data_IF_811423176120
#
_entry.id   IF_811423176120
#
_cell.length_a   1.000
_cell.length_b   1.000
_cell.length_c   1.000
_cell.angle_alpha   90.00
_cell.angle_beta   90.00
_cell.angle_gamma   90.00
#
_symmetry.space_group_name_H-M   'P 1'
#
loop_
_entity.id
_entity.type
_entity.pdbx_description
1 polymer ?
#
# COMPACT_ATOMS: atom_id res chain seq x y z
N UNK A 1 -5.82 21.02 2.76
CA UNK A 1 -5.85 19.82 3.38
C UNK A 1 -6.65 18.90 4.31
N UNK A 2 -6.45 19.95 5.76
CA UNK A 2 -7.23 19.22 7.21
C UNK A 2 -8.69 20.21 6.67
N UNK A 3 -8.70 21.46 5.82
CA UNK A 3 -10.10 21.59 5.52
C UNK A 3 -11.13 20.91 5.02
N UNK A 4 -10.75 20.03 4.17
CA UNK A 4 -11.23 18.54 3.23
C UNK A 4 -11.38 17.97 4.15
N UNK A 5 -10.55 17.35 4.65
CA UNK A 5 -10.92 16.09 5.62
C UNK A 5 -11.57 16.69 7.04
N UNK A 6 -12.17 17.89 7.61
CA UNK A 6 -13.26 18.57 7.94
C UNK A 6 -14.35 18.53 7.81
N UNK A 7 -14.25 19.00 6.20
CA UNK A 7 -15.52 19.06 5.57
C UNK A 7 -15.83 17.49 5.10
N UNK A 8 -15.52 16.52 4.79
CA UNK A 8 -15.15 15.06 5.10
C UNK A 8 -16.36 14.33 5.91
N UNK A 9 -15.72 14.85 7.67
CA UNK A 9 -16.27 14.31 8.27
C UNK A 9 -17.53 14.77 8.70
N UNK A 10 -17.57 15.50 8.32
CA UNK A 10 -19.10 16.69 9.12
C UNK A 10 -20.08 16.02 7.88
N UNK A 11 -19.69 16.03 6.62
CA UNK A 11 -20.55 15.61 5.21
C UNK A 11 -21.09 14.20 5.74
N UNK A 12 -19.73 12.73 5.79
CA UNK A 12 -20.43 11.58 6.39
C UNK A 12 -21.24 11.46 7.42
N UNK A 13 -20.88 12.53 8.77
CA UNK A 13 -21.94 12.32 9.85
C UNK A 13 -23.05 12.96 9.55
N UNK A 14 -23.38 13.78 9.12
CA UNK A 14 -24.83 14.26 8.32
C UNK A 14 -25.53 13.11 7.63
N UNK A 15 -24.57 13.15 6.96
CA UNK A 15 -25.33 11.67 5.94
C UNK A 15 -25.79 10.95 6.41
N UNK A 16 -25.19 10.23 7.46
CA UNK A 16 -25.12 8.89 8.06
C UNK A 16 -26.43 9.15 9.17
N UNK A 17 -26.72 10.54 9.79
CA UNK A 17 -27.92 10.58 10.72
C UNK A 17 -28.97 11.01 10.43
N UNK A 18 -28.96 10.94 8.92
CA UNK A 18 -30.07 11.32 7.74
C UNK A 18 -30.76 9.59 7.53
N UNK A 19 -29.85 8.32 7.43
CA UNK A 19 -30.11 7.26 7.28
C UNK A 19 -29.97 6.26 8.46
N UNK A 20 -29.38 6.11 9.28
CA UNK A 20 -28.99 5.63 10.57
C UNK A 20 -30.54 4.58 10.75
N UNK A 21 -31.51 5.35 10.93
CA UNK A 21 -33.16 4.75 11.17
C UNK A 21 -33.35 3.58 10.30
N UNK A 22 -32.41 3.36 9.44
CA UNK A 22 -33.21 2.34 8.01
C UNK A 22 -32.23 0.75 8.15
N UNK A 23 -30.73 1.44 9.29
CA UNK A 23 -30.17 0.08 9.08
C UNK A 23 -29.88 -0.36 10.40
N UNK A 24 -29.47 -1.51 10.93
CA UNK A 24 -29.29 -2.19 11.92
C UNK A 24 -27.87 -2.47 12.65
N UNK A 25 -27.38 -1.44 12.37
CA UNK A 25 -25.65 -1.40 12.40
C UNK A 25 -25.67 0.12 12.92
N UNK A 26 -24.78 0.29 13.68
CA UNK A 26 -23.73 1.55 14.09
C UNK A 26 -22.71 1.66 13.38
N UNK A 27 -22.56 3.12 13.18
CA UNK A 27 -21.09 3.80 12.25
C UNK A 27 -20.66 4.94 13.43
N UNK A 28 -19.22 4.43 13.69
CA UNK A 28 -18.85 5.75 14.41
C UNK A 28 -17.46 5.88 14.22
N UNK A 29 -16.73 7.09 14.15
CA UNK A 29 -15.54 7.08 13.45
C UNK A 29 -14.51 6.81 15.14
N UNK A 30 -13.77 6.20 14.31
CA UNK A 30 -12.35 5.28 15.36
C UNK A 30 -11.38 5.95 15.83
N UNK A 31 -11.11 7.55 15.14
CA UNK A 31 -9.85 8.42 15.03
C UNK A 31 -10.86 10.28 14.72
N UNK A 32 -10.72 11.20 16.15
CA UNK A 32 -11.14 12.31 15.07
C UNK A 32 -9.81 12.84 14.70
N UNK A 33 -8.65 12.09 14.52
CA UNK A 33 -7.60 13.33 13.53
C UNK A 33 -7.41 12.00 12.11
N UNK A 34 -8.26 11.03 12.14
CA UNK A 34 -8.61 10.46 11.02
C UNK A 34 -10.55 10.37 10.66
N UNK A 35 -10.50 11.72 9.93
CA UNK A 35 -11.94 11.85 9.43
C UNK A 35 -12.44 10.71 8.59
N UNK A 36 -12.17 9.75 8.25
CA UNK A 36 -11.98 8.70 7.52
C UNK A 36 -12.06 7.19 8.00
N UNK A 37 -11.82 7.40 9.16
CA UNK A 37 -11.39 6.05 9.55
C UNK A 37 -13.25 5.70 10.12
N UNK A 38 -13.89 4.53 9.86
CA UNK A 38 -14.93 4.23 10.35
C UNK A 38 -14.93 3.00 10.85
N UNK A 39 -15.60 2.39 12.22
CA UNK A 39 -15.99 1.39 12.22
C UNK A 39 -17.87 1.07 12.54
N UNK A 40 -17.95 0.20 11.95
CA UNK A 40 -19.05 -0.30 11.85
C UNK A 40 -19.39 -1.73 13.03
N UNK A 41 -20.74 -0.96 13.63
CA UNK A 41 -20.59 -2.41 14.91
C UNK A 41 -22.33 -2.93 14.68
N UNK A 42 -22.13 -4.58 14.28
CA UNK A 42 -23.64 -4.68 14.00
C UNK A 42 -24.40 -5.24 14.98
N UNK A 43 -25.47 -5.61 15.03
CA UNK A 43 -25.92 -6.11 16.87
C UNK A 43 -25.45 -7.28 16.86
N UNK A 44 -25.24 -8.23 16.00
CA UNK A 44 -24.88 -9.58 16.45
C UNK A 44 -23.29 -9.50 16.49
N UNK A 45 -22.94 -8.05 17.22
CA UNK A 45 -21.46 -7.86 17.98
C UNK A 45 -20.41 -7.86 16.78
N UNK A 46 -20.56 -8.42 15.51
CA UNK A 46 -19.76 -8.27 14.34
C UNK A 46 -19.09 -6.59 13.89
N UNK A 47 -17.90 -6.58 14.31
CA UNK A 47 -17.36 -5.09 13.99
C UNK A 47 -16.29 -5.48 12.45
N UNK A 48 -16.96 -4.61 11.27
CA UNK A 48 -16.20 -3.92 10.28
C UNK A 48 -15.80 -2.77 10.54
N UNK A 49 -14.17 -2.49 9.96
CA UNK A 49 -13.42 -1.31 9.89
C UNK A 49 -13.17 -0.55 8.61
N UNK A 50 -13.72 0.14 8.12
CA UNK A 50 -13.36 0.46 6.58
C UNK A 50 -12.92 2.23 6.91
N UNK A 51 -11.92 2.46 6.08
CA UNK A 51 -11.11 3.65 5.88
C UNK A 51 -11.69 4.58 4.40
N UNK A 52 -12.70 5.63 4.46
CA UNK A 52 -12.83 6.38 3.66
C UNK A 52 -11.57 7.47 3.46
N UNK A 53 -11.14 7.50 2.39
CA UNK A 53 -9.97 8.79 2.19
C UNK A 53 -10.69 9.73 0.93
N UNK A 54 -10.76 10.76 1.04
CA UNK A 54 -11.35 12.26 0.44
C UNK A 54 -9.91 12.01 -0.65
N UNK A 55 -10.40 11.46 -2.15
CA UNK A 55 -9.37 11.92 -3.20
C UNK A 55 -9.71 13.02 -4.76
N UNK A 56 -8.51 13.70 -4.53
CA UNK A 56 -8.87 14.08 -6.32
C UNK A 56 -8.10 13.60 -7.15
N UNK A 57 -8.71 13.43 -8.33
CA UNK A 57 -8.26 12.93 -9.34
C UNK A 57 -7.50 13.85 -10.08
N UNK A 58 -6.46 13.05 -10.38
CA UNK A 58 -5.16 13.80 -11.55
C UNK A 58 -5.13 14.00 -13.19
N UNK A 59 -5.94 15.36 -13.59
CA UNK A 59 -7.09 14.89 -14.82
C UNK A 59 -7.62 14.05 -15.34
N UNK A 60 -7.58 13.00 -16.42
CA UNK A 60 -8.38 12.29 -16.59
C UNK A 60 -8.09 10.59 -16.44
N UNK A 61 -7.03 10.61 -15.80
CA UNK A 61 -6.48 9.57 -14.65
C UNK A 61 -6.59 8.49 -13.75
N UNK A 62 -6.47 7.58 -13.89
CA UNK A 62 -6.78 6.60 -12.42
C UNK A 62 -5.37 7.43 -11.14
N UNK A 63 -4.94 7.96 -11.35
CA UNK A 63 -3.79 8.50 -10.34
C UNK A 63 -5.00 9.48 -9.27
N UNK A 64 -4.69 9.09 -7.91
CA UNK A 64 -5.21 10.30 -7.14
C UNK A 64 -4.55 10.89 -5.79
N UNK A 65 -4.45 11.93 -6.38
CA UNK A 65 -4.12 12.82 -4.87
C UNK A 65 -5.03 12.75 -3.60
N UNK A 66 -4.32 11.49 -2.35
CA UNK A 66 -5.20 11.24 -1.30
C UNK A 66 -4.62 12.21 -0.26
N UNK A 67 -5.50 12.38 1.05
CA UNK A 67 -5.24 13.14 2.27
C UNK A 67 -4.11 12.51 2.68
N UNK A 68 -4.22 11.34 2.54
CA UNK A 68 -3.20 10.68 3.49
C UNK A 68 -3.02 9.00 3.34
N UNK A 69 -2.31 8.66 3.59
CA UNK A 69 -1.77 7.06 3.49
C UNK A 69 -2.51 6.21 4.88
N UNK A 70 -3.53 5.22 5.11
CA UNK A 70 -3.54 4.64 6.39
C UNK A 70 -2.31 4.19 7.62
N UNK A 71 -1.06 3.97 6.49
CA UNK A 71 -0.32 3.06 7.19
C UNK A 71 0.78 4.48 7.43
N UNK A 72 0.71 6.06 7.09
CA UNK A 72 1.96 6.88 7.40
C UNK A 72 1.62 7.66 8.85
N UNK A 73 2.04 7.61 9.15
CA UNK A 73 1.95 8.19 10.70
C UNK A 73 2.73 9.85 10.41
N UNK A 74 3.16 9.94 9.52
CA UNK A 74 3.79 11.44 9.35
C UNK A 74 2.90 11.82 8.43
N UNK A 75 1.93 12.64 8.27
CA UNK A 75 1.27 12.79 6.94
C UNK A 75 1.92 14.43 6.50
N UNK A 76 1.92 14.34 5.04
CA UNK A 76 2.79 15.40 4.45
C UNK A 76 2.27 16.43 4.54
N UNK A 77 2.79 17.86 5.26
CA UNK A 77 2.31 19.04 5.70
C UNK A 77 1.66 19.76 4.71
N UNK A 78 0.73 20.18 4.71
CA UNK A 78 -1.11 21.18 4.11
C UNK A 78 0.61 22.17 3.37
N UNK A 79 0.37 22.52 1.65
CA UNK A 79 -0.91 22.27 0.81
C UNK A 79 -0.38 20.64 0.68
N UNK A 80 0.45 19.87 1.02
CA UNK A 80 1.08 18.41 -0.04
C UNK A 80 0.48 17.17 -0.13
N UNK A 81 -0.28 17.03 -0.96
CA UNK A 81 -1.14 15.64 -1.08
C UNK A 81 -0.39 14.45 -1.61
N UNK A 82 -0.02 13.57 -0.78
CA UNK A 82 0.40 12.46 -1.63
C UNK A 82 -0.11 11.29 -2.69
N UNK A 83 0.30 11.25 -3.76
CA UNK A 83 0.07 10.72 -4.92
C UNK A 83 -0.24 9.32 -4.96
N UNK A 84 -1.57 8.82 -5.40
CA UNK A 84 -1.56 7.30 -4.72
C UNK A 84 -2.01 6.68 -6.76
N UNK A 85 -1.15 5.54 -6.83
CA UNK A 85 -1.16 4.86 -8.04
C UNK A 85 -1.74 3.76 -7.73
N UNK A 86 -2.83 3.55 -6.67
CA UNK A 86 -3.37 2.19 -6.03
C UNK A 86 -4.59 1.42 -7.35
N UNK A 87 -5.29 1.84 -7.99
CA UNK A 87 -5.54 1.38 -9.19
C UNK A 87 -4.61 0.88 -10.17
N UNK A 88 -3.27 1.85 -10.80
CA UNK A 88 -2.71 0.83 -11.46
C UNK A 88 -1.94 -0.22 -10.62
N UNK A 89 -1.54 0.12 -9.95
CA UNK A 89 -1.12 -1.25 -8.64
C UNK A 89 -2.14 -2.42 -8.80
N UNK A 90 -3.08 -2.42 -8.39
CA UNK A 90 -4.06 -3.58 -8.99
C UNK A 90 -4.57 -3.89 -10.11
N UNK A 91 -3.99 -3.10 -11.23
CA UNK A 91 -4.30 -3.40 -12.09
C UNK A 91 -2.91 -4.03 -13.05
N UNK A 92 -1.80 -4.04 -12.79
CA UNK A 92 -0.44 -4.87 -12.54
C UNK A 92 -1.03 -5.93 -11.80
N UNK A 93 -1.25 -6.26 -10.62
CA UNK A 93 -1.41 -7.21 -9.77
C UNK A 93 -2.14 -8.68 -10.38
N UNK A 94 -3.19 -8.29 -10.90
CA UNK A 94 -3.73 -8.66 -12.11
C UNK A 94 -3.49 -8.96 -13.26
N UNK A 95 -3.39 -8.15 -13.94
CA UNK A 95 -1.82 -8.37 -15.13
C UNK A 95 -1.28 -9.67 -14.40
N UNK A 96 -0.34 -9.62 -13.56
CA UNK A 96 0.83 -10.78 -13.59
C UNK A 96 0.01 -11.88 -13.47
N UNK A 97 -1.03 -11.84 -12.53
CA UNK A 97 -1.45 -13.15 -11.82
C UNK A 97 -2.54 -14.03 -12.69
N UNK A 98 -2.73 -13.19 -14.01
CA UNK A 98 -3.35 -13.70 -15.01
C UNK A 98 -1.96 -14.71 -15.81
N UNK A 99 -0.29 -14.35 -15.73
CA UNK A 99 0.05 -15.27 -16.18
C UNK A 99 1.26 -15.72 -15.51
N UNK A 100 0.63 -15.74 -14.44
CA UNK A 100 1.49 -17.13 -13.38
C UNK A 100 0.45 -18.45 -13.44
N UNK A 101 1.23 -19.30 -13.18
CA UNK A 101 0.90 -20.71 -12.78
C UNK A 101 -0.48 -21.26 -11.86
N UNK A 102 -1.57 -21.83 -12.25
CA UNK A 102 -2.85 -22.04 -11.29
C UNK A 102 -2.42 -21.69 -9.97
N UNK A 103 -1.53 -22.81 -9.76
CA UNK A 103 -1.25 -22.96 -8.06
C UNK A 103 0.32 -22.40 -8.25
N UNK A 104 0.26 -20.91 -7.81
CA UNK A 104 1.22 -19.86 -7.32
C UNK A 104 1.84 -19.59 -6.05
N UNK A 105 2.78 -19.61 -5.76
CA UNK A 105 3.41 -19.25 -4.42
C UNK A 105 3.52 -17.34 -3.95
N UNK A 106 3.18 -16.75 -4.73
CA UNK A 106 3.75 -15.48 -4.84
C UNK A 106 2.97 -14.38 -3.49
N UNK A 107 1.35 -14.66 -3.44
CA UNK A 107 0.80 -14.64 -2.26
C UNK A 107 1.35 -15.35 -0.99
N UNK A 108 1.39 -16.02 -1.44
CA UNK A 108 2.19 -16.86 0.00
C UNK A 108 3.45 -16.56 0.42
N UNK A 109 3.95 -16.01 -0.36
CA UNK A 109 5.51 -15.22 -0.23
C UNK A 109 5.46 -13.95 0.73
N UNK A 110 4.21 -13.06 0.13
CA UNK A 110 3.98 -11.97 0.58
C UNK A 110 3.18 -12.11 2.18
N UNK A 111 2.51 -13.23 2.09
CA UNK A 111 1.88 -13.43 4.09
C UNK A 111 2.88 -13.68 4.79
N UNK A 112 3.26 -14.40 3.97
CA UNK A 112 4.31 -15.22 5.04
C UNK A 112 5.46 -14.19 5.40
N UNK A 113 6.25 -13.50 4.74
CA UNK A 113 7.04 -11.78 4.87
C UNK A 113 6.70 -11.24 6.00
N UNK A 114 4.45 -11.04 5.42
CA UNK A 114 3.96 -9.69 6.08
C UNK A 114 3.70 -10.30 7.51
N UNK A 115 3.56 -11.87 7.87
CA UNK A 115 3.73 -12.18 9.14
C UNK A 115 4.93 -12.09 9.84
N UNK A 116 6.26 -12.78 9.40
CA UNK A 116 7.18 -12.64 10.03
C UNK A 116 7.77 -11.23 10.49
N UNK A 117 7.08 -10.17 9.19
CA UNK A 117 8.03 -8.98 10.15
C UNK A 117 6.76 -7.87 10.65
N UNK A 118 5.74 -8.52 11.12
CA UNK A 118 4.73 -8.34 11.64
C UNK A 118 5.32 -8.96 13.04
N UNK A 119 5.66 -10.48 13.35
CA UNK A 119 5.72 -10.54 14.70
C UNK A 119 7.17 -9.97 15.40
N UNK A 120 8.49 -10.16 14.23
CA UNK A 120 9.31 -9.29 14.45
C UNK A 120 9.22 -7.72 15.41
N UNK A 121 8.46 -7.22 14.56
CA UNK A 121 8.11 -5.92 14.93
C UNK A 121 7.38 -5.25 16.51
N UNK A 122 6.83 -6.82 16.97
CA UNK A 122 6.14 -6.79 17.90
C UNK A 122 7.50 -7.55 19.03
N UNK A 123 8.21 -7.96 18.85
CA UNK A 123 9.66 -8.15 19.64
C UNK A 123 10.55 -7.44 19.59
N UNK A 124 10.76 -6.84 18.57
CA UNK A 124 12.09 -5.38 18.46
C UNK A 124 11.62 -4.27 18.76
N UNK A 125 10.42 -4.25 18.44
CA UNK A 125 9.92 -2.46 18.42
C UNK A 125 9.19 -2.49 17.04
N UNK A 126 8.87 -0.97 17.16
CA UNK A 126 8.79 -0.40 15.31
C UNK A 126 10.14 -0.43 13.92
N UNK A 127 9.19 -1.07 12.63
CA UNK A 127 10.35 -1.55 12.22
C UNK A 127 10.45 0.11 11.03
N UNK A 128 10.89 0.79 10.21
CA UNK A 128 10.99 1.26 8.88
C UNK A 128 10.29 0.72 7.82
N UNK A 129 10.27 -0.93 7.80
CA UNK A 129 9.80 -1.73 6.86
C UNK A 129 8.11 -1.63 6.67
N UNK A 130 7.65 -1.55 5.78
CA UNK A 130 5.81 -1.81 6.14
C UNK A 130 5.40 -2.74 5.24
N UNK A 131 4.19 -2.85 5.08
CA UNK A 131 3.75 -3.99 4.38
C UNK A 131 3.83 -3.46 2.78
N UNK A 132 3.69 -2.14 2.99
CA UNK A 132 3.82 -2.05 1.22
C UNK A 132 5.37 -1.96 0.89
N UNK A 133 6.33 -2.01 1.24
CA UNK A 133 7.66 -2.09 1.16
C UNK A 133 7.97 -3.53 0.91
N UNK A 134 7.31 -4.37 1.67
CA UNK A 134 7.38 -6.01 1.32
C UNK A 134 6.60 -6.11 -0.05
N UNK A 135 5.40 -5.61 -0.26
CA UNK A 135 4.54 -5.99 -1.75
C UNK A 135 5.54 -5.69 -2.92
N UNK A 136 5.93 -4.43 -2.33
CA UNK A 136 6.76 -3.83 -3.94
C UNK A 136 7.94 -4.49 -3.81
N UNK A 137 8.58 -5.22 -3.11
CA UNK A 137 9.48 -6.21 -3.42
C UNK A 137 9.37 -7.63 -4.19
N UNK A 138 7.93 -8.02 -3.62
CA UNK A 138 7.53 -9.20 -4.17
C UNK A 138 6.95 -9.22 -5.93
N UNK A 139 6.54 -7.26 -6.37
CA UNK A 139 5.77 -7.00 -7.28
C UNK A 139 7.55 -7.27 -8.52
N UNK A 140 8.57 -6.46 -7.51
CA UNK A 140 9.66 -6.33 -8.31
C UNK A 140 10.40 -7.68 -8.76
N UNK A 141 10.18 -8.74 -8.00
CA UNK A 141 10.53 -10.05 -8.46
C UNK A 141 9.52 -10.98 -9.49
N UNK A 142 8.61 -10.12 -9.24
CA UNK A 142 7.24 -11.23 -10.29
C UNK A 142 7.36 -10.67 -11.84
N UNK A 143 8.41 -9.16 -11.65
CA UNK A 143 8.26 -8.25 -13.01
C UNK A 143 9.94 -8.45 -13.38
N UNK A 144 10.63 -9.38 -12.60
CA UNK A 144 12.20 -9.67 -13.38
C UNK A 144 12.31 -11.77 -13.35
N UNK A 145 11.44 -12.51 -12.66
CA UNK A 145 11.64 -13.56 -12.66
C UNK A 145 10.09 -14.30 -14.12
N UNK A 146 10.76 -15.26 -14.97
CA UNK A 146 9.83 -15.77 -15.50
C UNK A 146 8.79 -16.47 -14.65
N UNK A 147 7.50 -16.58 -15.27
CA UNK A 147 6.41 -16.42 -14.35
C UNK A 147 6.04 -17.71 -14.40
N UNK A 148 6.97 -19.07 -14.69
CA UNK A 148 6.62 -20.95 -14.16
C UNK A 148 7.39 -21.17 -13.37
N UNK A 149 8.24 -19.64 -12.85
CA UNK A 149 9.18 -20.15 -11.64
C UNK A 149 8.28 -19.95 -10.22
N UNK A 150 7.00 -18.92 -10.25
CA UNK A 150 5.98 -18.95 -8.84
C UNK A 150 5.24 -20.41 -8.70
N UNK A 151 5.56 -21.51 -9.54
CA UNK A 151 4.74 -22.51 -8.82
C UNK A 151 4.99 -22.75 -7.38
N UNK A 152 3.88 -23.13 -6.81
CA UNK A 152 3.77 -24.02 -5.48
C UNK A 152 5.07 -24.67 -5.12
N UNK A 153 5.02 -25.47 -5.76
CA UNK A 153 7.13 -26.09 -5.58
C UNK A 153 8.11 -25.44 -5.03
N UNK A 154 7.94 -24.12 -5.97
CA UNK A 154 8.95 -23.25 -5.67
C UNK A 154 9.30 -22.16 -4.51
N UNK A 155 7.86 -22.39 -3.55
CA UNK A 155 7.71 -21.73 -2.59
C UNK A 155 8.56 -21.62 -1.61
N UNK A 156 9.50 -22.24 -1.02
CA UNK A 156 10.68 -21.85 -0.28
C UNK A 156 11.94 -21.11 -0.93
N UNK A 157 12.44 -21.44 -2.22
CA UNK A 157 13.12 -20.76 -3.08
C UNK A 157 12.57 -19.06 -3.33
N UNK A 158 11.26 -19.21 -3.43
CA UNK A 158 10.59 -17.35 -3.80
C UNK A 158 10.84 -16.95 -2.53
N UNK A 159 10.55 -17.42 -1.45
CA UNK A 159 10.59 -16.57 -0.28
C UNK A 159 12.29 -16.27 0.13
N UNK A 160 13.07 -17.21 -0.19
CA UNK A 160 14.60 -16.89 0.03
C UNK A 160 14.90 -15.84 -1.25
N UNK A 161 14.21 -15.70 -1.98
CA UNK A 161 14.58 -14.34 -2.87
C UNK A 161 13.87 -13.20 -2.73
N UNK A 162 12.91 -13.80 -2.17
CA UNK A 162 12.17 -12.05 -1.64
C UNK A 162 13.36 -11.44 -0.30
N UNK A 163 13.74 -12.29 0.73
CA UNK A 163 14.72 -11.96 1.47
C UNK A 163 16.06 -11.57 1.21
N UNK A 164 16.38 -12.24 0.33
CA UNK A 164 17.74 -11.61 -0.35
C UNK A 164 17.82 -10.40 -1.10
N UNK A 165 16.33 -10.06 -1.66
CA UNK A 165 15.40 -8.77 -2.52
C UNK A 165 15.52 -7.72 -1.21
N UNK A 166 14.96 -8.12 -0.32
CA UNK A 166 14.75 -6.89 0.21
C UNK A 166 16.26 -6.46 1.41
N UNK A 167 16.69 -7.84 2.12
CA UNK A 167 18.27 -7.34 2.32
C UNK A 167 19.79 -6.63 1.65
N UNK A 168 19.62 -6.78 -0.12
CA UNK A 168 20.27 -5.89 -0.68
C UNK A 168 19.66 -4.65 -1.34
N UNK A 169 18.06 -4.68 -0.89
CA UNK A 169 17.79 -2.89 -0.87
C UNK A 169 17.64 -2.80 0.77
N UNK A 170 17.99 -2.85 1.46
CA UNK A 170 18.34 -2.00 2.61
C UNK A 170 19.82 -2.05 2.77
N UNK A 171 20.47 -2.81 2.44
CA UNK A 171 21.80 -2.41 2.72
C UNK A 171 22.00 -0.79 1.59
N UNK A 172 22.06 -0.98 0.07
CA UNK A 172 21.73 -0.13 -0.83
C UNK A 172 21.43 0.70 -0.24
N UNK A 173 20.26 0.90 0.89
CA UNK A 173 19.28 1.35 0.97
C UNK A 173 18.53 2.16 -0.22
N UNK A 174 17.96 1.15 -1.27
CA UNK A 174 17.04 1.34 -2.86
C UNK A 174 16.24 0.62 -2.36
N UNK A 175 14.87 1.04 -2.72
CA UNK A 175 13.84 0.52 -3.14
C UNK A 175 12.75 1.33 -3.77
N UNK A 176 12.92 0.80 -5.75
CA UNK A 176 11.86 1.60 -6.36
C UNK A 176 10.93 1.44 -6.27
N UNK A 177 9.91 2.43 -6.57
CA UNK A 177 8.26 2.41 -6.53
C UNK A 177 8.16 1.09 -7.59
N UNK A 178 7.10 0.20 -7.41
CA UNK A 178 6.89 -0.33 -8.49
C UNK A 178 6.58 -0.18 -9.92
N UNK A 179 5.94 1.01 -9.88
CA UNK A 179 5.39 1.73 -11.20
C UNK A 179 6.25 2.61 -11.73
N UNK A 180 6.35 3.76 -10.97
CA UNK A 180 7.43 5.22 -11.57
C UNK A 180 8.64 4.66 -12.01
N UNK A 181 9.03 5.06 -13.09
CA UNK A 181 10.36 5.18 -13.76
C UNK A 181 10.48 3.73 -13.89
N UNK A 182 9.61 2.75 -14.38
CA UNK A 182 10.14 1.38 -14.10
C UNK A 182 9.37 0.78 -16.00
N UNK A 183 10.90 0.67 -15.85
CA UNK A 183 10.55 -0.15 -17.57
C UNK A 183 10.57 -1.44 -17.55
N UNK A 184 10.32 -2.32 -16.61
CA UNK A 184 9.97 -3.31 -16.86
C UNK A 184 8.35 -3.49 -16.65
N UNK A 185 7.76 -2.41 -16.94
CA UNK A 185 6.04 -2.71 -16.53
C UNK A 185 5.61 -3.03 -18.26
N UNK A 186 4.31 -3.95 -17.98
CA UNK A 186 3.93 -4.65 -18.96
C UNK A 186 2.75 -3.16 -19.54
N UNK A 187 2.65 -2.80 -20.84
CA UNK A 187 2.07 -1.81 -21.96
C UNK A 187 0.66 -1.83 -21.23
N UNK A 188 -0.16 -3.26 -21.35
CA UNK A 188 -1.43 -3.63 -20.95
C UNK A 188 -1.91 -2.83 -19.55
N UNK A 189 -0.55 -2.56 -18.71
CA UNK A 189 -1.35 -1.80 -17.37
C UNK A 189 -1.57 -0.63 -17.39
N UNK A 190 -1.57 -0.08 -19.25
CA UNK A 190 -1.83 1.21 -19.27
C UNK A 190 -1.50 2.66 -17.91
N UNK A 191 -0.73 2.56 -17.67
CA UNK A 191 0.14 3.68 -16.63
C UNK A 191 0.76 4.88 -17.01
N UNK A 192 -0.03 5.61 -17.21
CA UNK A 192 0.29 7.17 -18.02
C UNK A 192 1.94 7.39 -18.20
N UNK A 193 2.03 7.60 -19.24
CA UNK A 193 3.71 8.05 -19.77
C UNK A 193 4.19 8.92 -18.72
N UNK A 194 3.51 9.94 -18.04
CA UNK A 194 4.37 10.84 -16.78
C UNK A 194 4.65 9.92 -15.63
N UNK A 195 4.16 9.23 -15.54
CA UNK A 195 4.74 8.50 -14.70
C UNK A 195 5.99 7.04 -14.97
N UNK A 196 5.54 6.23 -16.27
CA UNK A 196 6.59 5.46 -16.71
C UNK A 196 7.95 6.05 -16.98
N UNK A 197 8.22 7.62 -17.62
CA UNK A 197 9.04 8.21 -17.73
C UNK A 197 9.66 9.17 -16.97
N UNK A 198 8.72 9.11 -15.55
CA UNK A 198 9.31 9.88 -14.57
C UNK A 198 11.07 9.20 -14.16
N UNK A 199 11.84 9.77 -13.36
CA UNK A 199 13.17 9.39 -12.82
C UNK A 199 12.44 7.98 -11.80
N UNK A 200 13.09 7.16 -11.28
CA UNK A 200 12.32 6.08 -10.54
C UNK A 200 12.82 6.55 -9.00
N UNK A 201 11.46 6.30 -8.26
CA UNK A 201 11.28 6.82 -6.95
C UNK A 201 11.97 5.86 -5.98
N UNK A 202 12.64 6.47 -5.16
CA UNK A 202 13.40 5.34 -3.96
C UNK A 202 12.53 5.38 -2.91
N UNK A 203 11.63 4.47 -2.43
CA UNK A 203 10.82 4.41 -1.25
C UNK A 203 11.73 4.21 -0.07
N UNK A 204 12.51 3.85 0.15
CA UNK A 204 13.97 4.10 1.07
C UNK A 204 14.37 5.31 1.29
N UNK A 205 13.79 6.53 0.75
CA UNK A 205 14.52 7.53 0.88
C UNK A 205 14.62 8.47 2.40
N UNK A 206 13.77 8.18 2.92
CA UNK A 206 13.45 7.99 4.67
C UNK A 206 15.14 7.64 5.32
N UNK A 207 15.16 6.65 5.06
CA UNK A 207 16.32 5.66 5.36
C UNK A 207 17.68 6.58 5.09
N UNK A 208 17.81 7.05 4.00
CA UNK A 208 19.30 7.78 3.71
C UNK A 208 18.79 9.05 4.21
N UNK A 209 18.45 9.29 4.75
CA UNK A 209 17.89 10.76 4.77
C UNK A 209 18.16 10.70 6.85
N UNK A 210 17.95 9.77 7.35
CA UNK A 210 17.96 9.67 8.80
C UNK A 210 18.83 8.94 9.14
N UNK A 211 20.24 9.58 8.79
CA UNK A 211 20.96 8.27 9.16
C UNK A 211 21.48 8.83 10.95
N UNK A 212 20.54 9.26 11.33
CA UNK A 212 20.83 8.85 12.74
C UNK A 212 20.02 8.06 13.85
N UNK A 213 19.42 7.45 13.21
CA UNK A 213 18.82 6.10 13.95
C UNK A 213 19.45 4.25 13.79
N UNK A 214 20.36 4.88 12.73
CA UNK A 214 21.18 3.77 12.44
C UNK A 214 22.63 3.06 13.01
N UNK A 215 23.16 4.86 14.24
CA UNK A 215 24.26 4.47 15.17
C UNK A 215 23.54 4.04 16.20
N UNK A 216 24.23 2.37 16.07
CA UNK A 216 24.50 1.56 17.04
C UNK A 216 25.81 1.20 16.76
#
# INVERSE_FOLDING_TARGET
KDQVMKWFQVSVTKAWGRISHKYDFEVTFRNLDSAGALKIRFRSGKVVVLNLIPVVQLGDTDAYFVSHFPSDRDSLPDPYWPLSLSVYERNLMKHLAKHLPQTSCHLHCLQIVTFLHRKQSRLTGQSALTSYHLKTAVVHLLLSTRTAAWGTESLERRLQDVFSFLQRSLQEKKLHHALIGNSKLPEEVQVPEIFRKAEPINLFRSLVLQTDLYAA
#
